data_IF_374275592443
#
_entry.id   IF_374275592443
#
_cell.length_a   1.000
_cell.length_b   1.000
_cell.length_c   1.000
_cell.angle_alpha   90.00
_cell.angle_beta   90.00
_cell.angle_gamma   90.00
#
_symmetry.space_group_name_H-M   'P 1'
#
loop_
_entity.id
_entity.type
_entity.pdbx_description
1 polymer ?
#
# COMPACT_ATOMS: atom_id res chain seq x y z
N UNK A 1 21.09 -40.95 34.69
CA UNK A 1 19.52 -40.09 34.40
C UNK A 1 19.91 -39.93 33.14
N UNK A 2 19.36 -40.65 31.76
CA UNK A 2 18.93 -40.54 30.61
C UNK A 2 18.06 -40.01 30.37
N UNK A 3 18.61 -38.86 29.14
CA UNK A 3 17.56 -37.57 28.48
C UNK A 3 17.01 -38.64 27.64
N UNK A 4 15.29 -38.92 27.28
CA UNK A 4 14.45 -39.41 26.77
C UNK A 4 13.82 -38.46 25.27
N UNK A 5 14.97 -38.47 24.38
CA UNK A 5 14.20 -37.71 23.09
C UNK A 5 13.27 -37.92 22.56
N UNK A 6 12.41 -37.55 22.87
CA UNK A 6 10.68 -37.92 21.95
C UNK A 6 10.66 -37.44 20.54
N UNK A 7 11.19 -38.63 19.48
CA UNK A 7 11.29 -38.31 18.15
C UNK A 7 9.53 -37.85 17.83
N UNK A 8 9.28 -37.24 17.61
CA UNK A 8 7.91 -36.55 17.38
C UNK A 8 8.58 -36.44 15.79
N UNK A 9 7.97 -37.82 15.12
CA UNK A 9 7.49 -37.85 13.87
C UNK A 9 6.66 -36.82 12.86
N UNK A 10 7.38 -36.64 11.69
CA UNK A 10 6.76 -35.12 11.52
C UNK A 10 5.52 -35.27 10.59
N UNK A 11 4.68 -36.85 10.50
CA UNK A 11 3.61 -37.43 10.14
C UNK A 11 2.59 -37.30 11.45
N UNK A 12 2.62 -36.83 12.46
CA UNK A 12 1.52 -36.18 13.19
C UNK A 12 1.23 -34.90 13.16
N UNK A 13 1.94 -34.14 12.61
CA UNK A 13 1.85 -32.60 12.42
C UNK A 13 0.85 -32.59 10.99
N UNK A 14 0.77 -33.39 9.96
CA UNK A 14 0.04 -33.17 8.77
C UNK A 14 -1.28 -33.52 8.70
N UNK A 15 -2.01 -34.42 10.17
CA UNK A 15 -3.31 -34.87 10.61
C UNK A 15 -3.86 -33.98 11.11
N UNK A 16 -3.18 -33.23 11.87
CA UNK A 16 -3.95 -31.93 12.70
C UNK A 16 -3.96 -31.27 11.41
N UNK A 17 -3.50 -30.97 10.35
CA UNK A 17 -4.13 -29.77 9.18
C UNK A 17 -4.94 -29.71 8.10
N UNK A 18 -5.35 -31.29 8.56
CA UNK A 18 -6.65 -31.86 7.74
C UNK A 18 -7.65 -31.68 8.15
N UNK A 19 -7.91 -31.62 9.57
CA UNK A 19 -8.79 -31.29 10.35
C UNK A 19 -9.66 -30.34 10.50
N UNK A 20 -8.77 -29.48 9.81
CA UNK A 20 -9.61 -27.72 10.01
C UNK A 20 -9.48 -27.09 8.63
N UNK A 21 -9.71 -27.86 7.47
CA UNK A 21 -10.30 -27.78 5.98
C UNK A 21 -12.11 -26.96 6.77
N UNK A 22 -11.70 -26.28 6.33
CA UNK A 22 -13.03 -25.23 6.46
C UNK A 22 -14.03 -26.25 5.89
N UNK A 23 -14.69 -26.50 6.69
CA UNK A 23 -16.42 -27.12 6.11
C UNK A 23 -17.14 -25.72 5.28
N UNK A 24 -17.28 -26.15 4.00
CA UNK A 24 -18.27 -25.34 3.32
C UNK A 24 -19.76 -25.34 4.05
N UNK A 25 -20.02 -24.82 5.15
CA UNK A 25 -21.43 -25.42 5.30
C UNK A 25 -22.14 -24.10 4.80
N UNK A 26 -23.23 -24.51 4.15
CA UNK A 26 -24.24 -24.05 3.31
C UNK A 26 -24.69 -22.76 4.82
N UNK A 27 -24.13 -21.83 4.40
CA UNK A 27 -25.07 -20.75 4.79
C UNK A 27 -26.03 -20.25 4.36
N UNK A 28 -27.16 -20.49 4.80
CA UNK A 28 -29.04 -20.22 4.54
C UNK A 28 -28.48 -18.84 4.22
N UNK A 29 -28.82 -18.84 2.59
CA UNK A 29 -28.98 -17.58 2.07
C UNK A 29 -29.98 -15.71 2.74
N UNK A 30 -29.90 -15.94 3.37
CA UNK A 30 -30.32 -13.85 3.72
C UNK A 30 -29.04 -13.50 2.09
N UNK A 31 -30.40 -13.14 1.49
CA UNK A 31 -30.23 -12.32 -0.03
C UNK A 31 -29.89 -11.06 0.66
N UNK A 32 -28.03 -11.12 1.34
CA UNK A 32 -27.62 -9.96 1.36
C UNK A 32 -27.21 -9.67 -0.27
N UNK A 33 -27.83 -8.96 -0.66
CA UNK A 33 -27.53 -7.82 -1.74
C UNK A 33 -25.72 -7.25 -1.76
N UNK A 34 -24.94 -8.45 -1.76
CA UNK A 34 -23.49 -7.81 -1.91
C UNK A 34 -23.56 -7.31 -3.34
N UNK A 35 -23.91 -6.20 -3.30
CA UNK A 35 -22.92 -5.20 -4.24
C UNK A 35 -21.69 -5.51 -4.70
N UNK A 36 -21.33 -6.77 -5.12
CA UNK A 36 -19.81 -6.60 -5.48
C UNK A 36 -19.32 -5.73 -5.96
N UNK A 37 -18.91 -4.46 -5.30
CA UNK A 37 -18.37 -3.09 -5.96
C UNK A 37 -17.36 -3.78 -6.56
N UNK A 38 -17.75 -3.69 -8.19
CA UNK A 38 -16.60 -4.42 -9.17
C UNK A 38 -15.37 -3.71 -9.24
N UNK A 39 -14.15 -4.09 -8.89
CA UNK A 39 -13.45 -3.38 -8.31
C UNK A 39 -12.86 -2.92 -9.57
N UNK A 40 -13.28 -1.78 -10.43
CA UNK A 40 -12.95 -1.14 -11.61
C UNK A 40 -11.46 -0.48 -11.95
N UNK A 41 -10.90 -0.18 -10.47
CA UNK A 41 -9.58 0.66 -10.96
C UNK A 41 -8.21 -0.52 -11.15
N UNK A 42 -8.31 -0.02 -12.56
CA UNK A 42 -7.03 -0.73 -12.67
C UNK A 42 -5.70 -0.24 -12.15
N UNK A 43 -4.66 -0.72 -11.63
CA UNK A 43 -3.44 0.26 -11.55
C UNK A 43 -2.47 0.10 -12.41
N UNK A 44 -1.75 1.23 -12.53
CA UNK A 44 -1.09 1.49 -14.01
C UNK A 44 0.31 2.54 -13.23
N UNK A 45 1.32 2.29 -13.65
CA UNK A 45 2.49 2.90 -13.11
C UNK A 45 2.02 4.68 -14.08
N UNK A 46 1.86 4.42 -14.90
CA UNK A 46 1.93 6.04 -15.81
C UNK A 46 0.95 6.37 -15.35
N UNK A 47 -0.36 5.82 -15.08
CA UNK A 47 -1.48 6.76 -14.39
C UNK A 47 -1.27 7.25 -12.79
N UNK A 48 -0.13 7.02 -11.80
CA UNK A 48 0.35 7.28 -11.20
C UNK A 48 1.11 7.98 -11.10
N UNK A 49 1.73 8.22 -11.71
CA UNK A 49 3.11 9.06 -12.28
C UNK A 49 2.07 10.25 -12.58
N UNK A 50 1.45 10.13 -13.81
CA UNK A 50 0.66 11.42 -13.79
C UNK A 50 -0.19 11.96 -12.49
N UNK A 51 -0.56 11.23 -11.62
CA UNK A 51 -0.92 11.89 -10.13
C UNK A 51 0.05 13.17 -9.93
N UNK A 52 0.98 11.88 -9.57
CA UNK A 52 2.50 12.78 -8.90
C UNK A 52 2.51 13.42 -9.74
N UNK A 53 2.44 14.15 -10.93
CA UNK A 53 2.98 14.96 -12.24
C UNK A 53 1.87 16.69 -11.61
N UNK A 54 0.99 15.92 -11.64
CA UNK A 54 -0.37 17.12 -11.53
C UNK A 54 -0.55 17.65 -10.15
N UNK A 55 -0.27 16.38 -9.03
CA UNK A 55 -0.48 17.06 -7.48
C UNK A 55 0.90 18.29 -7.46
N UNK A 56 1.56 18.47 -8.34
CA UNK A 56 2.49 19.74 -8.37
C UNK A 56 3.66 19.52 -7.45
N UNK A 57 4.52 18.29 -7.42
CA UNK A 57 5.75 18.20 -7.72
C UNK A 57 6.01 17.16 -6.25
N UNK A 58 5.40 16.46 -5.88
CA UNK A 58 5.94 15.46 -4.58
C UNK A 58 7.67 15.11 -4.69
N UNK A 59 7.72 15.00 -6.30
CA UNK A 59 9.65 14.64 -6.58
C UNK A 59 10.21 16.11 -5.64
N UNK A 60 10.45 17.15 -4.96
CA UNK A 60 11.02 18.22 -4.45
C UNK A 60 10.87 17.70 -3.11
N UNK A 61 10.33 17.22 -2.59
CA UNK A 61 10.19 16.96 -1.24
C UNK A 61 10.63 15.35 -1.25
N UNK A 62 10.52 14.23 -1.77
CA UNK A 62 10.40 12.84 -1.64
C UNK A 62 11.62 12.88 -2.86
N UNK A 63 12.93 13.05 -2.44
CA UNK A 63 13.84 12.72 -3.06
C UNK A 63 14.17 11.48 -3.27
N UNK A 64 15.12 11.03 -4.51
CA UNK A 64 15.67 9.67 -5.04
C UNK A 64 16.39 8.83 -4.31
N UNK A 65 16.55 7.52 -4.56
CA UNK A 65 17.21 6.67 -3.59
C UNK A 65 19.21 6.93 -3.73
N UNK A 66 19.67 6.99 -2.62
CA UNK A 66 21.14 7.57 -2.71
C UNK A 66 21.26 9.30 -2.32
N UNK A 67 20.32 10.03 -2.58
CA UNK A 67 20.73 11.30 -2.36
C UNK A 67 20.14 11.74 -0.74
N UNK A 68 21.16 12.96 -0.21
CA UNK A 68 20.62 13.15 1.03
C UNK A 68 18.81 14.11 0.71
N UNK A 69 18.35 13.21 2.45
CA UNK A 69 17.43 13.69 2.23
C UNK A 69 16.62 15.06 2.17
N UNK A 70 16.12 15.83 1.88
CA UNK A 70 15.23 17.05 1.64
C UNK A 70 15.20 17.88 3.47
N UNK A 71 14.64 16.87 3.89
CA UNK A 71 14.36 17.25 5.48
C UNK A 71 14.92 16.19 6.30
N UNK A 72 14.91 15.89 7.26
CA UNK A 72 15.41 14.81 8.33
C UNK A 72 13.51 14.16 8.78
N UNK A 73 12.94 14.47 8.56
CA UNK A 73 11.57 14.09 8.80
C UNK A 73 10.32 13.76 7.63
N UNK A 74 11.10 14.04 6.17
CA UNK A 74 10.81 13.46 4.93
C UNK A 74 11.14 12.40 4.33
N UNK A 75 10.36 11.47 4.14
CA UNK A 75 11.25 10.22 3.98
C UNK A 75 11.49 10.28 2.30
N UNK A 76 12.29 9.65 1.83
CA UNK A 76 12.86 9.18 0.24
C UNK A 76 11.78 8.60 -0.28
N UNK A 77 11.95 7.98 -1.84
CA UNK A 77 10.87 7.30 -2.60
C UNK A 77 10.93 5.82 -1.90
N UNK A 78 12.51 5.63 -1.58
CA UNK A 78 12.53 3.80 -1.16
C UNK A 78 12.07 3.63 0.12
N UNK A 79 11.91 4.98 1.06
CA UNK A 79 11.34 4.66 2.39
C UNK A 79 9.84 4.35 2.43
N UNK A 80 9.25 4.84 1.71
CA UNK A 80 7.98 4.88 1.33
C UNK A 80 7.37 3.90 0.83
N UNK A 81 8.25 3.34 -0.46
CA UNK A 81 7.74 1.86 -1.30
C UNK A 81 8.56 0.68 -0.07
N UNK A 82 8.98 1.42 1.04
CA UNK A 82 8.93 0.13 2.02
C UNK A 82 8.00 -0.18 3.07
N UNK A 83 7.16 0.90 2.89
CA UNK A 83 5.99 0.66 3.56
C UNK A 83 5.08 -0.16 3.35
N UNK A 84 4.26 -0.71 3.93
CA UNK A 84 2.95 -1.88 3.98
C UNK A 84 1.74 -0.80 3.21
N UNK A 85 1.07 -1.06 2.36
CA UNK A 85 0.06 -0.12 1.42
C UNK A 85 -0.72 0.44 2.31
N UNK A 86 -1.65 -0.44 3.31
CA UNK A 86 -2.60 0.39 4.19
C UNK A 86 -1.64 1.42 5.36
N UNK A 87 -0.63 1.12 5.39
CA UNK A 87 0.24 2.57 6.28
C UNK A 87 0.58 3.24 5.55
N UNK A 88 0.99 3.01 4.23
CA UNK A 88 1.32 3.88 3.65
C UNK A 88 0.04 4.97 3.00
N UNK A 89 -1.09 4.48 2.37
CA UNK A 89 -1.96 5.08 2.44
C UNK A 89 -2.66 6.12 3.52
N UNK A 90 -2.40 5.62 4.74
CA UNK A 90 -2.77 6.46 6.16
C UNK A 90 -1.79 7.92 6.20
N UNK A 91 -0.25 6.75 5.62
CA UNK A 91 0.63 8.57 5.76
C UNK A 91 0.24 9.58 5.45
N UNK A 92 -0.09 8.96 3.74
CA UNK A 92 -0.21 10.52 2.83
C UNK A 92 -1.58 10.76 3.11
N UNK A 93 -2.97 10.18 3.13
CA UNK A 93 -4.10 11.08 2.99
C UNK A 93 -4.86 11.24 4.69
N UNK A 94 -3.85 10.44 5.31
CA UNK A 94 -4.69 11.05 7.03
C UNK A 94 -3.43 11.55 7.91
N UNK A 95 -2.48 11.09 7.60
CA UNK A 95 -1.49 12.14 8.18
C UNK A 95 -0.63 13.11 7.67
N UNK A 96 -0.09 12.73 6.84
CA UNK A 96 0.96 14.25 6.24
C UNK A 96 0.35 14.94 5.21
N UNK A 97 -0.25 14.61 4.28
CA UNK A 97 -0.74 15.64 3.51
C UNK A 97 -2.22 16.23 3.81
N UNK A 98 -2.94 15.82 4.63
CA UNK A 98 -4.33 16.15 4.55
C UNK A 98 -4.39 17.89 4.68
N UNK A 99 -4.91 18.27 3.99
CA UNK A 99 -4.81 20.06 3.83
C UNK A 99 -3.49 20.47 3.92
N UNK A 100 -2.30 19.99 3.88
CA UNK A 100 -1.13 20.38 3.85
C UNK A 100 -1.20 21.72 2.37
N UNK A 101 -1.25 21.43 1.48
CA UNK A 101 -0.80 21.50 -0.21
C UNK A 101 -2.22 23.16 -0.20
N UNK A 102 -2.81 23.44 0.76
CA UNK A 102 -3.89 24.73 0.66
C UNK A 102 -3.06 25.74 0.98
N UNK A 103 -1.82 25.62 2.06
CA UNK A 103 -1.21 26.04 3.16
C UNK A 103 0.27 26.79 2.79
N UNK A 104 0.68 25.49 2.18
CA UNK A 104 2.40 25.53 1.78
C UNK A 104 2.53 25.98 0.47
N UNK A 105 1.67 25.67 -0.87
CA UNK A 105 1.66 25.71 -2.10
C UNK A 105 0.16 26.00 -2.93
N UNK A 106 -0.11 27.05 -2.97
CA UNK A 106 -1.64 27.87 -3.03
C UNK A 106 -1.60 27.44 -4.69
N UNK A 107 -0.64 27.76 -5.75
CA UNK A 107 -0.62 27.55 -6.97
C UNK A 107 -0.74 26.00 -7.63
N UNK A 108 -0.70 25.19 -6.76
CA UNK A 108 -0.83 23.47 -6.78
C UNK A 108 -2.51 23.51 -7.55
N UNK A 109 -3.29 23.08 -8.68
CA UNK A 109 -4.22 22.88 -9.24
C UNK A 109 -4.89 22.05 -8.95
N UNK A 110 -4.48 20.82 -8.27
CA UNK A 110 -4.76 19.71 -7.67
C UNK A 110 -4.29 19.16 -6.42
N UNK A 111 -5.28 19.10 -5.28
CA UNK A 111 -5.28 18.42 -3.77
C UNK A 111 -4.73 17.13 -3.52
N UNK A 112 -3.93 16.38 -3.04
CA UNK A 112 -3.92 14.95 -2.26
C UNK A 112 -5.35 14.74 -1.76
N UNK A 113 -6.11 15.75 -1.47
CA UNK A 113 -7.31 15.31 -0.71
C UNK A 113 -8.30 15.88 -1.81
N UNK A 114 -8.32 16.01 -2.95
CA UNK A 114 -9.16 15.87 -4.06
C UNK A 114 -8.80 14.62 -4.75
N UNK A 115 -8.02 13.80 -4.64
CA UNK A 115 -7.93 12.42 -5.46
C UNK A 115 -9.33 11.19 -5.10
N UNK A 116 -9.38 10.72 -6.49
CA UNK A 116 -10.70 9.65 -6.36
C UNK A 116 -9.53 8.72 -5.87
N UNK A 117 -10.53 7.30 -5.88
CA UNK A 117 -9.50 6.05 -4.77
C UNK A 117 -9.14 5.72 -5.80
N UNK A 118 -9.40 5.78 -7.29
CA UNK A 118 -8.44 4.60 -8.17
C UNK A 118 -7.38 5.69 -8.47
N UNK A 119 -6.86 6.98 -8.25
CA UNK A 119 -6.11 7.91 -8.32
C UNK A 119 -5.29 7.57 -6.84
N UNK A 120 -5.60 7.23 -5.58
CA UNK A 120 -5.20 7.07 -4.71
C UNK A 120 -4.82 5.96 -4.84
N UNK A 121 -5.09 4.77 -5.15
CA UNK A 121 -4.78 3.26 -5.20
C UNK A 121 -3.28 3.65 -6.88
N UNK A 122 -3.49 4.22 -7.48
CA UNK A 122 -2.49 4.01 -8.90
C UNK A 122 -1.58 5.14 -8.15
N UNK A 123 -1.67 5.88 -7.24
CA UNK A 123 -0.56 6.62 -6.47
C UNK A 123 0.19 5.87 -5.61
N UNK A 124 -0.21 4.97 -4.91
CA UNK A 124 0.51 4.08 -4.09
C UNK A 124 1.27 2.88 -4.89
N UNK A 125 0.51 2.45 -5.72
CA UNK A 125 1.02 1.84 -6.71
C UNK A 125 2.23 2.27 -7.30
N UNK A 126 2.68 3.55 -7.83
CA UNK A 126 3.56 4.09 -8.67
C UNK A 126 4.61 4.08 -7.40
N UNK A 127 4.21 4.84 -6.21
CA UNK A 127 5.25 4.99 -4.84
C UNK A 127 5.82 3.75 -4.70
N UNK A 128 5.37 2.28 -4.52
CA UNK A 128 5.39 0.95 -4.40
C UNK A 128 6.52 0.29 -5.91
N UNK A 129 6.57 1.20 -6.73
CA UNK A 129 7.20 0.51 -7.59
C UNK A 129 8.84 1.09 -7.32
N UNK A 130 8.66 2.01 -6.50
CA UNK A 130 9.99 3.02 -6.60
C UNK A 130 11.16 1.88 -5.59
N UNK A 131 10.25 0.95 -4.99
CA UNK A 131 11.45 0.07 -4.45
C UNK A 131 12.36 -1.20 -5.40
N UNK A 132 11.82 -1.28 -6.74
CA UNK A 132 11.88 -2.10 -7.92
C UNK A 132 12.70 -1.66 -8.82
N UNK A 133 14.00 -0.62 -8.82
CA UNK A 133 14.46 0.49 -9.60
C UNK A 133 13.90 0.57 -10.97
N UNK A 134 12.23 0.40 -11.55
CA UNK A 134 11.56 1.23 -12.00
C UNK A 134 12.04 3.05 -11.75
N UNK A 135 12.65 3.48 -13.37
CA UNK A 135 12.76 4.65 -13.12
C UNK A 135 11.77 5.38 -13.06
N UNK A 136 11.61 5.81 -11.73
CA UNK A 136 10.99 7.36 -11.10
C UNK A 136 11.80 8.67 -12.06
N UNK A 137 11.53 9.02 -13.53
CA UNK A 137 11.89 9.94 -14.15
C UNK A 137 11.73 11.06 -13.85
#
# INVERSE_FOLDING_TARGET
MGLNIIKLSLGSLIIFCSLFACNNSQSKQVKSVIIVQKDSCRLDLSKGEAVVLNLGECRYCHLRNDVPRFKKNIPIWKELAGMDSLKLSNFIFVGKHNGMYKKVFPAVLKRIDSLDDCQKRNLIHFIKAASRNQVMH
#
